data_IF_709682850948
#
_entry.id   IF_709682850948
#
_cell.length_a   1.000
_cell.length_b   1.000
_cell.length_c   1.000
_cell.angle_alpha   90.00
_cell.angle_beta   90.00
_cell.angle_gamma   90.00
#
_symmetry.space_group_name_H-M   'P 1'
#
loop_
_entity.id
_entity.type
_entity.pdbx_description
1 polymer ?
#
# COMPACT_ATOMS: atom_id res chain seq x y z
N UNK A 1 1.48 29.04 -2.30
CA UNK A 1 0.44 29.53 -1.61
C UNK A 1 -0.69 28.62 -1.56
N UNK A 2 -0.06 27.58 -0.53
CA UNK A 2 -1.73 27.12 -0.15
C UNK A 2 -1.45 27.06 1.50
N UNK A 3 -1.74 27.61 2.37
CA UNK A 3 -1.86 26.97 3.94
C UNK A 3 -3.61 26.86 3.96
N UNK A 4 -3.84 25.70 4.05
CA UNK A 4 -4.73 24.44 3.99
C UNK A 4 -5.03 24.85 6.01
N UNK A 5 -5.80 25.89 6.57
CA UNK A 5 -5.84 25.86 7.80
C UNK A 5 -6.63 24.11 8.09
N UNK A 6 -5.61 23.54 8.76
CA UNK A 6 -6.02 22.20 9.59
C UNK A 6 -7.41 21.92 10.01
N UNK A 7 -8.18 22.52 9.99
CA UNK A 7 -9.33 22.60 10.76
C UNK A 7 -10.64 22.81 10.28
N UNK A 8 -10.47 22.37 9.02
CA UNK A 8 -12.14 21.87 7.94
C UNK A 8 -11.80 20.81 7.37
N UNK A 9 -12.55 19.57 7.92
CA UNK A 9 -12.16 18.23 7.51
C UNK A 9 -13.52 18.34 6.73
N UNK A 10 -14.44 19.22 5.99
CA UNK A 10 -15.24 19.38 4.69
C UNK A 10 -13.79 19.30 3.34
N UNK A 11 -12.83 20.31 3.57
CA UNK A 11 -12.00 20.24 2.62
C UNK A 11 -11.38 18.73 2.23
N UNK A 12 -11.36 17.51 2.58
CA UNK A 12 -11.13 16.07 1.75
C UNK A 12 -12.40 15.66 1.09
N UNK A 13 -13.17 16.29 1.46
CA UNK A 13 -14.77 16.03 0.81
C UNK A 13 -14.40 16.27 -1.10
N UNK A 14 -13.70 17.59 -1.15
CA UNK A 14 -13.55 17.95 -2.79
C UNK A 14 -12.08 16.86 -3.34
N UNK A 15 -12.60 16.34 -4.12
CA UNK A 15 -12.00 15.36 -4.81
C UNK A 15 -10.60 15.61 -5.47
N UNK A 16 -10.47 16.98 -5.88
CA UNK A 16 -8.94 17.44 -6.44
C UNK A 16 -8.05 17.40 -5.26
N UNK A 17 -8.50 17.97 -4.18
CA UNK A 17 -7.75 17.88 -2.23
C UNK A 17 -7.96 16.81 -2.09
N UNK A 18 -8.40 16.19 -2.26
CA UNK A 18 -8.47 14.36 -1.82
C UNK A 18 -7.63 13.71 -2.53
N UNK A 19 -7.52 14.16 -3.88
CA UNK A 19 -6.50 12.89 -4.52
C UNK A 19 -4.57 13.63 -4.19
N UNK A 20 -5.06 14.95 -4.33
CA UNK A 20 -3.73 15.48 -4.05
C UNK A 20 -2.96 15.20 -2.89
N UNK A 21 -3.77 15.01 -1.87
CA UNK A 21 -3.17 14.66 -0.21
C UNK A 21 -3.11 13.22 -0.40
N UNK A 22 -3.56 12.54 -1.25
CA UNK A 22 -3.53 10.97 -1.58
C UNK A 22 -2.27 10.61 -2.11
N UNK A 23 -2.23 11.16 -3.00
CA UNK A 23 -0.71 10.87 -3.71
C UNK A 23 0.84 11.46 -2.68
N UNK A 24 0.19 12.61 -2.40
CA UNK A 24 1.42 12.67 -1.51
C UNK A 24 1.74 11.97 -0.46
N UNK A 25 0.94 11.43 0.04
CA UNK A 25 0.92 10.60 1.00
C UNK A 25 1.53 9.32 0.86
N UNK A 26 0.93 8.46 -0.72
CA UNK A 26 1.26 7.31 -1.30
C UNK A 26 3.38 7.74 -1.53
N UNK A 27 3.37 8.94 -1.91
CA UNK A 27 4.78 8.87 -2.60
C UNK A 27 5.81 9.01 -0.79
N UNK A 28 5.01 9.72 -0.24
CA UNK A 28 5.43 9.48 1.41
C UNK A 28 6.07 8.56 1.78
N UNK A 29 5.12 7.54 1.78
CA UNK A 29 5.19 5.75 2.08
C UNK A 29 5.93 4.99 1.34
N UNK A 30 6.19 5.29 0.00
CA UNK A 30 7.19 5.11 -0.82
C UNK A 30 8.56 5.26 -0.90
N UNK A 31 9.11 6.25 -0.13
CA UNK A 31 10.13 6.75 0.36
C UNK A 31 10.22 5.95 1.44
N UNK A 32 9.78 5.40 2.48
CA UNK A 32 10.24 4.77 3.58
C UNK A 32 11.17 3.44 3.33
N UNK A 33 12.26 3.15 4.20
CA UNK A 33 12.80 1.85 3.94
C UNK A 33 11.89 0.36 4.20
N UNK A 34 11.29 1.15 4.91
CA UNK A 34 10.15 -0.11 5.93
C UNK A 34 9.53 -0.63 4.23
N UNK A 35 8.81 -0.14 3.51
CA UNK A 35 8.04 0.36 2.51
C UNK A 35 8.86 -0.95 0.94
N UNK A 36 10.26 -0.42 0.99
CA UNK A 36 11.07 -1.16 -0.06
C UNK A 36 10.21 -0.83 -1.31
N UNK A 37 9.72 -0.56 -1.98
CA UNK A 37 8.99 -0.49 -2.92
C UNK A 37 8.00 -1.67 -3.27
N UNK A 38 7.34 -2.55 -2.35
CA UNK A 38 7.01 -3.66 -2.06
C UNK A 38 5.61 -2.83 -2.06
N UNK A 39 4.47 -3.73 -3.00
CA UNK A 39 3.27 -2.99 -3.34
C UNK A 39 2.19 -3.89 -2.12
N UNK A 40 2.62 -5.26 -1.12
CA UNK A 40 2.32 -4.98 -0.10
C UNK A 40 2.43 -4.26 0.72
N UNK A 41 3.36 -3.98 0.90
CA UNK A 41 4.26 -3.46 2.00
C UNK A 41 3.74 -1.65 1.90
N UNK A 42 3.54 -1.18 0.64
CA UNK A 42 2.53 0.21 1.12
C UNK A 42 1.41 0.10 1.25
N UNK A 43 0.62 -1.10 0.93
CA UNK A 43 -0.99 -1.02 1.23
C UNK A 43 -1.16 -1.15 2.49
N UNK A 44 -0.35 -2.39 3.10
CA UNK A 44 -0.27 -2.56 4.72
C UNK A 44 0.00 -1.46 5.76
N UNK A 45 1.28 -0.61 5.49
CA UNK A 45 1.10 0.60 6.01
C UNK A 45 0.22 1.50 5.20
N UNK A 46 -0.08 1.97 4.43
CA UNK A 46 -1.41 2.94 4.08
C UNK A 46 -2.31 2.70 4.52
N UNK A 47 -2.88 1.59 4.97
CA UNK A 47 -4.35 1.67 6.23
C UNK A 47 -3.96 0.51 7.22
N UNK A 48 -2.82 0.45 7.56
CA UNK A 48 -2.18 -0.48 8.98
C UNK A 48 -1.75 0.91 9.37
N UNK A 49 -0.87 1.72 8.63
CA UNK A 49 0.31 2.31 9.41
C UNK A 49 1.96 2.11 9.33
N UNK A 50 2.69 3.02 9.24
CA UNK A 50 4.03 2.79 8.86
C UNK A 50 4.85 2.22 10.17
N UNK A 51 4.15 2.51 11.21
CA UNK A 51 4.65 2.21 12.47
C UNK A 51 4.25 0.96 12.87
N UNK A 52 3.32 0.50 12.22
CA UNK A 52 2.36 -1.41 12.52
C UNK A 52 3.44 -2.11 11.61
N UNK A 53 3.37 -1.86 10.24
CA UNK A 53 4.32 -2.44 9.34
C UNK A 53 5.95 -2.70 10.00
N UNK A 54 6.30 -1.77 9.97
CA UNK A 54 7.44 -2.22 11.06
C UNK A 54 7.55 -3.18 12.12
N UNK A 55 6.39 -2.97 12.79
CA UNK A 55 6.37 -3.95 14.04
C UNK A 55 5.67 -5.29 13.58
N UNK A 56 5.33 -5.46 13.00
CA UNK A 56 5.08 -6.66 12.28
C UNK A 56 6.21 -7.82 10.69
N UNK A 57 7.05 -6.66 10.54
CA UNK A 57 8.00 -6.95 9.78
C UNK A 57 8.92 -7.56 11.06
N UNK A 58 9.32 -6.65 12.15
CA UNK A 58 10.02 -7.18 13.24
C UNK A 58 9.47 -8.66 14.07
N UNK A 59 8.06 -8.71 14.05
CA UNK A 59 8.08 -9.49 15.13
C UNK A 59 7.18 -10.95 14.87
N UNK A 60 7.19 -11.03 13.02
CA UNK A 60 7.24 -12.23 12.42
C UNK A 60 8.14 -12.73 11.46
N UNK A 61 8.18 -13.62 11.60
CA UNK A 61 8.81 -14.52 11.15
C UNK A 61 7.99 -15.08 9.64
N UNK A 62 8.63 -14.77 8.45
CA UNK A 62 7.68 -15.02 7.27
C UNK A 62 8.08 -16.25 6.37
N UNK A 63 9.46 -16.16 6.64
CA UNK A 63 9.90 -17.31 5.68
C UNK A 63 10.44 -16.25 4.13
N UNK A 64 10.61 -15.03 4.40
CA UNK A 64 10.65 -13.97 3.40
C UNK A 64 9.15 -14.32 1.87
N UNK A 65 8.98 -14.31 2.57
CA UNK A 65 7.33 -15.32 1.36
C UNK A 65 6.74 -14.17 1.63
N UNK A 66 6.05 -13.23 0.44
CA UNK A 66 5.27 -12.32 0.40
C UNK A 66 4.28 -12.30 1.04
N UNK A 67 3.51 -13.73 0.24
CA UNK A 67 2.01 -14.27 0.50
C UNK A 67 2.09 -14.49 2.44
N UNK A 68 3.09 -15.09 2.82
CA UNK A 68 3.06 -15.56 4.15
C UNK A 68 3.18 -14.28 5.06
N UNK A 69 3.68 -13.20 4.56
CA UNK A 69 3.73 -12.08 5.24
C UNK A 69 2.42 -11.36 5.37
N UNK A 70 1.79 -11.45 4.10
CA UNK A 70 0.34 -10.78 4.34
C UNK A 70 -0.75 -11.63 5.03
N UNK A 71 -0.27 -13.27 4.90
CA UNK A 71 -1.33 -13.72 6.04
C UNK A 71 -0.89 -13.86 7.26
N UNK A 72 0.32 -12.90 7.57
CA UNK A 72 0.24 -13.37 9.01
C UNK A 72 0.08 -12.27 9.70
N UNK A 73 0.02 -11.21 8.83
CA UNK A 73 -0.59 -9.81 9.58
C UNK A 73 -2.02 -9.99 10.86
N UNK A 74 -1.92 -9.46 12.08
CA UNK A 74 -2.66 -10.07 12.66
C UNK A 74 -4.18 -9.53 12.58
N UNK A 75 -4.34 -7.57 11.53
CA UNK A 75 -5.38 -7.05 11.65
C UNK A 75 -5.99 -7.92 10.15
N UNK A 76 -7.19 -8.10 10.33
CA UNK A 76 -8.17 -8.70 8.94
C UNK A 76 -8.29 -7.88 8.34
N UNK A 77 -8.67 -6.98 8.78
CA UNK A 77 -9.23 -5.64 7.84
C UNK A 77 -7.71 -5.10 6.95
N UNK A 78 -6.85 -5.18 7.61
CA UNK A 78 -5.65 -4.59 6.95
C UNK A 78 -5.32 -5.87 5.50
N UNK A 79 -5.22 -7.18 6.15
CA UNK A 79 -5.25 -8.23 4.90
C UNK A 79 -6.19 -8.08 4.08
N UNK A 80 -7.12 -8.18 4.23
CA UNK A 80 -8.41 -7.51 3.06
C UNK A 80 -8.03 -6.37 2.23
N UNK A 81 -7.57 -5.62 2.97
CA UNK A 81 -7.49 -4.18 2.26
C UNK A 81 -6.11 -3.95 1.16
N UNK A 82 -5.41 -4.95 1.84
CA UNK A 82 -4.01 -5.11 0.80
C UNK A 82 -4.61 -6.29 -0.45
N UNK A 83 -5.24 -7.53 -0.55
CA UNK A 83 -6.25 -8.03 -1.28
C UNK A 83 -6.73 -7.18 -2.65
N UNK A 84 -7.47 -6.30 -1.96
CA UNK A 84 -8.24 -5.41 -2.83
C UNK A 84 -7.62 -4.25 -3.05
N UNK A 85 -6.52 -3.94 -2.70
CA UNK A 85 -6.12 -2.81 -3.45
C UNK A 85 -5.05 -3.14 -4.19
N UNK A 86 -4.25 -4.68 -4.42
CA UNK A 86 -3.23 -5.05 -5.30
C UNK A 86 -4.56 -6.16 -6.35
N UNK A 87 -5.82 -6.37 -5.82
CA UNK A 87 -6.18 -6.93 -7.23
C UNK A 87 -7.21 -5.95 -8.58
N UNK A 88 -7.55 -4.96 -7.27
CA UNK A 88 -7.81 -3.64 -8.35
C UNK A 88 -6.54 -3.05 -9.36
N UNK A 89 -5.32 -2.91 -8.69
CA UNK A 89 -4.66 -1.97 -9.32
C UNK A 89 -4.36 -3.21 -10.68
N UNK A 90 -3.68 -4.35 -10.23
CA UNK A 90 -3.56 -5.06 -11.76
C UNK A 90 -4.89 -4.93 -12.82
N UNK A 91 -6.04 -5.03 -12.21
CA UNK A 91 -7.33 -5.14 -12.62
C UNK A 91 -7.54 -3.58 -13.91
N UNK A 92 -6.69 -2.54 -13.07
CA UNK A 92 -6.66 -1.14 -13.96
C UNK A 92 -5.09 -1.03 -14.69
N UNK A 93 -4.09 -1.82 -14.78
CA UNK A 93 -2.85 -2.28 -15.08
C UNK A 93 -3.68 -2.91 -17.01
N UNK A 94 -4.38 -3.72 -16.28
CA UNK A 94 -4.67 -4.63 -17.55
C UNK A 94 -5.97 -4.04 -18.37
N UNK A 95 -6.87 -3.19 -17.93
CA UNK A 95 -7.78 -2.08 -18.74
C UNK A 95 -6.93 -0.98 -19.16
N UNK A 96 -5.47 -0.52 -19.39
CA UNK A 96 -4.88 0.47 -19.80
C UNK A 96 -4.36 -0.45 -20.68
N UNK A 97 -4.04 -1.84 -20.93
CA UNK A 97 -2.90 -2.11 -22.22
C UNK A 97 -1.99 -2.63 -21.14
N UNK A 98 -1.39 -2.29 -19.56
CA UNK A 98 0.15 -2.41 -19.06
C UNK A 98 0.33 -3.12 -18.63
N UNK A 99 1.00 -4.25 -19.00
CA UNK A 99 1.26 -6.15 -18.36
C UNK A 99 1.46 -5.83 -16.63
N UNK A 100 1.14 -6.35 -16.17
CA UNK A 100 1.18 -6.44 -14.45
C UNK A 100 2.50 -7.00 -14.09
N UNK A 101 3.70 -7.17 -14.00
CA UNK A 101 4.97 -7.01 -13.56
C UNK A 101 4.61 -7.77 -12.59
N UNK A 102 4.66 -6.89 -11.67
CA UNK A 102 4.12 -7.02 -10.08
C UNK A 102 3.35 -8.20 -9.44
N UNK A 103 2.65 -8.43 -10.43
CA UNK A 103 1.65 -9.54 -10.56
C UNK A 103 2.30 -10.77 -10.59
N UNK A 104 3.19 -10.88 -11.76
CA UNK A 104 3.95 -11.98 -12.15
C UNK A 104 5.23 -12.26 -11.14
N UNK A 105 5.34 -11.44 -10.60
CA UNK A 105 6.80 -11.39 -9.43
C UNK A 105 5.87 -12.45 -8.26
N UNK A 106 4.45 -11.58 -7.75
CA UNK A 106 4.13 -12.33 -6.30
C UNK A 106 3.83 -13.47 -7.05
N UNK A 107 3.07 -14.12 -8.18
CA UNK A 107 2.81 -15.01 -8.57
C UNK A 107 3.71 -16.34 -8.81
N UNK A 108 5.27 -15.94 -8.44
CA UNK A 108 6.53 -16.46 -8.31
C UNK A 108 7.16 -16.63 -7.05
N UNK A 109 6.10 -16.09 -6.20
CA UNK A 109 6.73 -16.03 -4.88
C UNK A 109 7.60 -14.84 -4.65
N UNK A 110 7.75 -13.91 -5.32
CA UNK A 110 8.84 -12.94 -5.26
C UNK A 110 8.11 -11.14 -4.89
N UNK A 111 9.03 -10.60 -4.09
CA UNK A 111 8.04 -9.74 -3.78
C UNK A 111 7.80 -8.59 -4.81
N UNK A 112 6.26 -8.08 -4.72
CA UNK A 112 5.22 -7.25 -5.79
C UNK A 112 6.03 -5.90 -5.65
N UNK A 113 7.28 -5.47 -6.41
CA UNK A 113 7.47 -4.33 -6.67
C UNK A 113 6.82 -3.42 -7.64
N UNK A 114 6.72 -2.17 -7.06
CA UNK A 114 6.39 -1.20 -7.48
C UNK A 114 6.83 -0.27 -9.40
#
# INVERSE_FOLDING_TARGET
NKKVKKNNGNILKIPEINLDVGQEYIEYLLNLKSVNNNLIYLAAAYNGGPGNLSKWKENTNYLDDPLFFMESIPSRETRWFIEKVLTKYWIYQDKNGIQSNSLTMLANGENPIY
#
